data_IF_088310501335
#
_entry.id   IF_088310501335
#
_cell.length_a   1.000
_cell.length_b   1.000
_cell.length_c   1.000
_cell.angle_alpha   90.00
_cell.angle_beta   90.00
_cell.angle_gamma   90.00
#
_symmetry.space_group_name_H-M   'P 1'
#
loop_
_entity.id
_entity.type
_entity.pdbx_description
1 polymer ?
#
# COMPACT_ATOMS: atom_id res chain seq x y z
N UNK A 1 20.56 3.10 4.32
CA UNK A 1 21.38 2.23 3.19
C UNK A 1 21.62 1.06 3.78
N UNK A 2 20.98 0.04 2.39
CA UNK A 2 21.36 -1.65 2.85
C UNK A 2 23.25 -1.85 2.84
N UNK A 3 23.72 -2.44 3.49
CA UNK A 3 25.03 -2.68 3.47
C UNK A 3 25.16 -3.50 2.21
N UNK A 4 25.97 -3.10 1.34
CA UNK A 4 26.52 -3.55 -0.22
C UNK A 4 27.40 -5.29 0.22
N UNK A 5 26.88 -6.69 -0.17
CA UNK A 5 27.51 -7.78 -0.24
C UNK A 5 28.53 -7.85 -0.60
N UNK A 6 29.22 -8.64 0.65
CA UNK A 6 31.03 -8.64 0.82
C UNK A 6 31.48 -8.84 -0.62
N UNK A 7 31.90 -8.28 -1.57
CA UNK A 7 32.48 -8.55 -2.50
C UNK A 7 33.73 -8.91 -2.15
N UNK A 8 34.06 -10.60 -1.87
CA UNK A 8 34.97 -11.22 -2.18
C UNK A 8 36.06 -10.76 -3.01
N UNK A 9 37.14 -9.41 -2.86
CA UNK A 9 37.94 -8.98 -3.29
C UNK A 9 38.48 -10.15 -4.57
N UNK A 10 37.92 -9.86 -5.88
CA UNK A 10 38.54 -11.04 -6.72
C UNK A 10 39.79 -11.57 -6.75
N UNK A 11 40.97 -11.06 -6.40
CA UNK A 11 42.04 -11.13 -5.60
C UNK A 11 42.43 -12.79 -5.01
N UNK A 12 40.97 -12.48 -4.09
CA UNK A 12 41.36 -13.42 -3.01
C UNK A 12 40.80 -15.16 -3.87
N UNK A 13 40.17 -14.92 -4.36
CA UNK A 13 38.99 -16.15 -5.58
C UNK A 13 39.97 -16.46 -6.28
N UNK A 14 40.66 -15.58 -6.92
CA UNK A 14 41.79 -15.83 -8.11
C UNK A 14 42.57 -17.11 -7.48
N UNK A 15 43.38 -16.04 -6.16
CA UNK A 15 44.70 -16.84 -5.17
C UNK A 15 43.94 -18.13 -4.73
N UNK A 16 42.72 -18.57 -4.40
CA UNK A 16 42.21 -19.33 -4.01
C UNK A 16 42.04 -21.08 -5.16
N UNK A 17 41.36 -20.17 -6.44
CA UNK A 17 41.77 -21.00 -7.32
C UNK A 17 43.12 -21.26 -7.67
N UNK A 18 44.39 -20.46 -8.05
CA UNK A 18 45.35 -21.18 -8.37
C UNK A 18 45.68 -21.77 -7.32
N UNK A 19 45.56 -21.90 -5.88
CA UNK A 19 45.71 -22.95 -4.69
C UNK A 19 45.09 -23.98 -5.70
N UNK A 20 43.79 -24.00 -5.52
CA UNK A 20 42.94 -25.56 -5.72
C UNK A 20 43.51 -26.01 -7.07
N UNK A 21 43.90 -25.48 -7.22
CA UNK A 21 44.38 -25.60 -9.44
C UNK A 21 45.72 -26.30 -9.22
N UNK A 22 46.92 -26.09 -8.42
CA UNK A 22 47.70 -26.66 -8.42
C UNK A 22 47.44 -27.57 -7.11
N UNK A 23 46.50 -28.18 -6.43
CA UNK A 23 46.33 -29.20 -5.77
C UNK A 23 45.67 -30.48 -6.58
N UNK A 24 45.21 -30.21 -8.27
CA UNK A 24 44.55 -31.18 -8.85
C UNK A 24 45.06 -31.39 -9.93
N UNK A 25 46.37 -30.74 -10.32
CA UNK A 25 47.45 -31.13 -11.30
C UNK A 25 48.54 -32.03 -10.94
N UNK A 26 48.52 -32.08 -9.94
CA UNK A 26 49.51 -33.34 -9.16
C UNK A 26 49.53 -34.21 -9.50
N UNK A 27 47.59 -34.86 -8.74
CA UNK A 27 47.07 -36.14 -9.09
C UNK A 27 47.51 -36.64 -10.32
N UNK A 28 47.29 -36.11 -11.11
CA UNK A 28 47.02 -35.89 -13.04
C UNK A 28 48.37 -36.22 -13.16
N UNK A 29 49.66 -35.57 -12.57
CA UNK A 29 50.83 -35.36 -12.79
C UNK A 29 51.37 -36.64 -12.46
N UNK A 30 50.73 -37.59 -11.29
CA UNK A 30 50.95 -38.87 -11.05
C UNK A 30 50.68 -40.08 -11.51
N UNK A 31 49.41 -39.65 -11.81
CA UNK A 31 48.43 -40.38 -12.78
C UNK A 31 49.18 -40.95 -13.75
N UNK A 32 49.42 -39.94 -15.00
CA UNK A 32 50.59 -39.75 -15.57
C UNK A 32 51.99 -40.71 -16.11
N UNK A 33 52.44 -40.08 -14.68
CA UNK A 33 54.05 -40.63 -14.86
C UNK A 33 53.98 -42.66 -14.22
N UNK A 34 52.86 -42.87 -13.14
CA UNK A 34 51.90 -44.35 -13.36
C UNK A 34 51.77 -45.30 -14.47
N UNK A 35 51.34 -44.07 -15.45
CA UNK A 35 50.53 -44.84 -16.84
C UNK A 35 51.62 -44.67 -17.72
N UNK A 36 53.14 -44.14 -17.27
CA UNK A 36 53.97 -44.18 -18.51
C UNK A 36 54.59 -45.62 -18.60
N UNK A 37 54.93 -45.75 -17.58
CA UNK A 37 55.66 -47.59 -17.17
C UNK A 37 54.80 -48.46 -17.76
N UNK A 38 53.67 -47.98 -18.25
CA UNK A 38 52.51 -49.54 -19.00
C UNK A 38 52.37 -48.94 -20.71
N UNK A 39 53.09 -47.75 -20.62
CA UNK A 39 52.73 -46.89 -21.95
C UNK A 39 53.88 -46.26 -22.39
N UNK A 40 54.63 -47.23 -23.16
CA UNK A 40 56.00 -46.28 -23.69
C UNK A 40 55.76 -45.05 -24.70
N UNK A 41 54.27 -45.22 -25.68
CA UNK A 41 54.09 -43.84 -26.28
C UNK A 41 54.20 -42.41 -25.65
N UNK A 42 53.47 -42.89 -23.68
CA UNK A 42 53.07 -41.89 -23.37
C UNK A 42 54.34 -41.06 -22.84
N UNK A 43 55.55 -41.57 -22.43
CA UNK A 43 56.36 -41.40 -22.39
C UNK A 43 57.57 -40.60 -23.69
N UNK A 44 57.21 -41.41 -24.67
CA UNK A 44 57.48 -40.05 -25.65
C UNK A 44 56.67 -38.82 -26.19
N UNK A 45 55.63 -39.24 -25.84
CA UNK A 45 55.07 -37.80 -26.09
C UNK A 45 55.09 -36.57 -24.97
N UNK A 46 55.21 -37.01 -23.41
CA UNK A 46 55.57 -36.07 -22.12
C UNK A 46 56.96 -35.39 -22.64
N UNK A 47 57.61 -36.60 -23.11
CA UNK A 47 59.06 -35.76 -23.09
C UNK A 47 59.23 -35.01 -24.43
N UNK A 48 58.37 -35.06 -25.63
CA UNK A 48 58.47 -34.44 -26.85
C UNK A 48 57.39 -32.86 -26.34
N UNK A 49 56.18 -32.72 -25.70
CA UNK A 49 55.65 -31.77 -24.84
C UNK A 49 56.86 -30.95 -24.20
N UNK A 50 57.43 -31.66 -23.26
CA UNK A 50 58.62 -31.16 -22.28
C UNK A 50 59.53 -30.16 -22.99
N UNK A 51 59.78 -31.17 -23.98
CA UNK A 51 60.92 -30.03 -24.83
C UNK A 51 60.44 -29.20 -25.63
N UNK A 52 59.06 -29.36 -26.04
CA UNK A 52 58.84 -28.33 -26.80
C UNK A 52 58.11 -27.29 -25.88
N UNK A 53 57.67 -27.55 -25.03
CA UNK A 53 57.80 -26.17 -23.88
C UNK A 53 58.77 -25.63 -23.76
N UNK A 54 59.80 -26.33 -23.16
CA UNK A 54 61.10 -25.43 -23.08
C UNK A 54 61.93 -24.80 -24.16
N UNK A 55 61.32 -24.90 -25.24
CA UNK A 55 62.12 -24.30 -26.61
C UNK A 55 61.12 -23.62 -26.90
N UNK A 56 60.17 -23.54 -26.30
CA UNK A 56 59.17 -22.33 -26.56
C UNK A 56 59.50 -20.97 -25.54
N UNK A 57 59.26 -21.64 -24.28
CA UNK A 57 59.71 -20.73 -22.92
C UNK A 57 61.07 -19.94 -23.08
N UNK A 58 62.14 -20.92 -23.78
CA UNK A 58 63.77 -20.25 -23.85
C UNK A 58 63.56 -19.36 -24.82
N UNK A 59 62.65 -19.49 -26.17
CA UNK A 59 62.38 -18.85 -27.03
C UNK A 59 62.33 -17.42 -26.92
N UNK A 60 60.60 -17.51 -26.06
CA UNK A 60 59.79 -16.13 -25.44
C UNK A 60 60.86 -15.28 -24.48
N UNK A 61 61.57 -16.33 -23.69
CA UNK A 61 62.34 -15.32 -22.76
C UNK A 61 63.83 -14.61 -23.21
N UNK A 62 64.20 -15.02 -24.34
CA UNK A 62 65.39 -14.64 -25.07
C UNK A 62 65.21 -13.58 -25.79
N UNK A 63 63.65 -14.26 -26.84
CA UNK A 63 63.51 -12.96 -27.08
C UNK A 63 62.91 -11.43 -26.36
N UNK A 64 62.41 -11.49 -25.22
CA UNK A 64 61.95 -10.91 -24.65
C UNK A 64 63.16 -9.94 -24.01
N UNK A 65 64.43 -10.53 -23.64
CA UNK A 65 65.40 -10.12 -23.56
C UNK A 65 66.41 -9.42 -24.67
N UNK A 66 65.67 -8.87 -25.76
CA UNK A 66 65.88 -8.74 -27.09
C UNK A 66 66.98 -9.48 -27.74
N UNK A 67 67.32 -10.71 -27.58
CA UNK A 67 68.41 -11.40 -27.92
C UNK A 67 67.90 -11.99 -28.99
N UNK A 68 68.94 -12.46 -30.19
CA UNK A 68 68.63 -13.19 -30.72
C UNK A 68 68.60 -15.24 -30.61
N UNK A 69 68.23 -16.20 -30.75
CA UNK A 69 67.87 -17.21 -30.02
C UNK A 69 69.22 -18.74 -30.41
N UNK A 70 69.87 -18.60 -29.89
CA UNK A 70 71.12 -19.39 -30.41
C UNK A 70 70.70 -21.16 -29.35
N UNK A 71 71.17 -21.56 -30.26
CA UNK A 71 71.50 -23.42 -29.88
C UNK A 71 70.49 -23.73 -28.20
N UNK A 72 69.52 -24.05 -28.22
CA UNK A 72 68.79 -24.32 -26.81
C UNK A 72 69.01 -26.00 -26.83
N UNK A 73 69.92 -26.40 -25.77
CA UNK A 73 70.13 -27.73 -25.18
C UNK A 73 68.89 -28.34 -24.58
N UNK A 74 68.19 -29.40 -25.24
CA UNK A 74 67.53 -29.85 -24.77
C UNK A 74 67.57 -30.88 -23.61
N UNK A 75 66.40 -30.50 -22.55
CA UNK A 75 66.33 -31.51 -21.34
C UNK A 75 67.11 -33.02 -21.13
N UNK A 76 67.52 -33.40 -20.16
CA UNK A 76 66.98 -34.55 -19.71
C UNK A 76 65.79 -35.04 -19.60
N UNK A 77 66.11 -36.88 -20.26
CA UNK A 77 64.93 -37.55 -20.71
C UNK A 77 63.60 -37.31 -19.46
N UNK A 78 64.14 -37.28 -18.03
CA UNK A 78 63.59 -37.26 -17.15
C UNK A 78 63.07 -35.99 -16.99
N UNK A 79 63.59 -35.43 -16.99
CA UNK A 79 63.20 -33.66 -16.58
C UNK A 79 62.34 -33.17 -17.63
N UNK A 80 62.24 -33.82 -18.68
CA UNK A 80 61.63 -33.39 -19.99
C UNK A 80 59.97 -33.82 -19.80
N UNK A 81 60.20 -35.26 -19.70
CA UNK A 81 58.74 -35.81 -19.18
C UNK A 81 58.07 -35.13 -17.78
N UNK A 82 58.98 -34.94 -16.62
CA UNK A 82 58.14 -34.08 -15.63
C UNK A 82 57.39 -33.20 -15.89
N UNK A 83 58.02 -32.25 -16.82
CA UNK A 83 57.98 -30.97 -17.22
C UNK A 83 56.33 -31.06 -18.43
N UNK A 84 56.62 -31.91 -19.06
CA UNK A 84 55.33 -32.63 -20.04
C UNK A 84 54.04 -33.04 -19.55
N UNK A 85 54.29 -33.71 -18.38
CA UNK A 85 53.25 -34.47 -17.59
C UNK A 85 52.94 -33.13 -16.77
N UNK A 86 53.02 -32.75 -16.21
CA UNK A 86 52.53 -31.52 -15.38
C UNK A 86 51.52 -30.58 -16.47
N UNK A 87 52.32 -29.95 -17.86
CA UNK A 87 52.00 -29.12 -18.84
C UNK A 87 50.69 -30.03 -19.43
N UNK A 88 50.65 -30.94 -19.61
CA UNK A 88 49.53 -32.23 -19.96
C UNK A 88 48.52 -32.13 -18.33
N UNK A 89 48.94 -32.57 -17.70
CA UNK A 89 47.95 -32.19 -16.73
C UNK A 89 46.93 -30.95 -16.21
N UNK A 90 47.89 -30.15 -16.45
CA UNK A 90 47.08 -28.69 -16.19
C UNK A 90 46.16 -28.43 -17.40
N UNK A 91 46.42 -28.68 -18.58
CA UNK A 91 46.05 -28.50 -20.32
C UNK A 91 44.32 -29.68 -19.84
N UNK A 92 44.52 -30.67 -19.04
CA UNK A 92 43.06 -31.58 -18.65
C UNK A 92 42.20 -31.07 -17.75
N UNK A 93 43.00 -30.12 -16.53
CA UNK A 93 41.91 -29.63 -15.72
C UNK A 93 41.28 -28.49 -16.03
N UNK A 94 42.42 -28.09 -16.75
CA UNK A 94 41.77 -26.54 -17.55
C UNK A 94 39.88 -27.09 -18.31
N UNK A 95 40.60 -28.06 -19.56
CA UNK A 95 39.66 -28.41 -19.98
C UNK A 95 38.22 -28.89 -19.73
N UNK A 96 38.41 -29.51 -18.42
CA UNK A 96 37.67 -30.27 -17.48
C UNK A 96 36.50 -29.08 -17.03
N UNK A 97 37.47 -28.11 -16.44
CA UNK A 97 36.67 -27.00 -15.69
C UNK A 97 36.09 -26.33 -16.89
N UNK A 98 36.54 -25.76 -18.31
CA UNK A 98 35.70 -25.31 -19.59
C UNK A 98 34.66 -25.57 -19.31
N UNK A 99 34.44 -27.15 -19.76
CA UNK A 99 33.39 -28.05 -19.70
C UNK A 99 32.46 -28.05 -19.11
N UNK A 100 33.23 -27.71 -17.61
CA UNK A 100 31.75 -27.55 -16.17
C UNK A 100 30.80 -26.81 -16.28
N UNK A 101 31.50 -25.25 -16.46
CA UNK A 101 31.02 -24.27 -16.44
C UNK A 101 30.22 -24.20 -17.73
N UNK A 102 30.62 -24.65 -19.04
CA UNK A 102 29.66 -24.64 -20.35
C UNK A 102 28.33 -24.77 -20.13
N UNK A 103 29.00 -26.59 -19.46
CA UNK A 103 27.00 -27.24 -19.01
C UNK A 103 25.84 -26.28 -18.07
N UNK A 104 27.36 -26.36 -17.10
CA UNK A 104 26.70 -25.13 -15.96
C UNK A 104 25.72 -23.62 -16.65
N UNK A 105 26.81 -23.06 -17.57
CA UNK A 105 25.54 -22.25 -18.22
C UNK A 105 25.02 -22.30 -19.32
N UNK A 106 24.74 -23.25 -20.20
CA UNK A 106 23.50 -23.67 -21.05
C UNK A 106 22.37 -24.32 -19.55
N UNK A 107 22.89 -24.75 -18.90
CA UNK A 107 21.63 -25.25 -18.02
C UNK A 107 21.20 -23.78 -17.08
N UNK A 108 22.05 -22.89 -16.86
CA UNK A 108 21.28 -21.61 -16.40
C UNK A 108 20.78 -20.74 -17.51
N UNK A 109 21.55 -20.70 -18.43
CA UNK A 109 20.32 -20.17 -19.66
C UNK A 109 18.99 -20.66 -19.93
N UNK A 110 18.86 -21.90 -19.69
CA UNK A 110 17.27 -22.37 -20.03
C UNK A 110 16.86 -21.97 -19.01
N UNK A 111 16.95 -22.27 -17.77
CA UNK A 111 16.42 -21.59 -16.76
C UNK A 111 15.79 -20.36 -16.52
N UNK A 112 17.11 -19.30 -16.90
CA UNK A 112 16.34 -18.11 -16.83
C UNK A 112 15.25 -17.66 -17.97
N UNK A 113 15.47 -17.98 -19.26
CA UNK A 113 14.82 -18.61 -20.32
C UNK A 113 13.28 -19.16 -19.98
N UNK A 114 12.97 -19.45 -19.20
CA UNK A 114 12.24 -20.23 -19.00
C UNK A 114 11.59 -19.22 -17.55
N UNK A 115 12.07 -18.83 -16.42
CA UNK A 115 11.68 -17.71 -15.97
C UNK A 115 11.27 -16.10 -16.76
N UNK A 116 11.93 -16.21 -17.44
CA UNK A 116 11.62 -15.24 -18.42
C UNK A 116 10.30 -15.14 -19.20
N UNK A 117 9.56 -16.30 -19.55
CA UNK A 117 8.56 -16.96 -20.44
C UNK A 117 7.37 -16.48 -19.13
N UNK A 118 7.54 -16.99 -18.04
CA UNK A 118 7.04 -16.92 -16.68
C UNK A 118 6.63 -15.76 -16.51
N UNK A 119 7.08 -14.79 -16.74
CA UNK A 119 7.03 -13.39 -16.03
C UNK A 119 6.56 -13.04 -17.18
N UNK A 120 6.84 -13.13 -18.93
CA UNK A 120 5.96 -12.50 -19.45
C UNK A 120 4.66 -13.26 -20.12
N UNK A 121 4.23 -14.40 -19.27
CA UNK A 121 2.81 -14.82 -19.30
C UNK A 121 2.30 -14.31 -18.23
N UNK A 122 2.64 -14.11 -16.94
CA UNK A 122 2.32 -13.34 -15.90
C UNK A 122 1.63 -12.03 -16.13
N UNK A 123 2.62 -11.11 -16.90
CA UNK A 123 1.98 -9.66 -17.28
C UNK A 123 1.28 -9.55 -18.06
N UNK A 124 0.87 -10.58 -18.79
CA UNK A 124 0.41 -10.69 -20.29
C UNK A 124 -1.68 -10.72 -19.33
N UNK A 125 -1.38 -11.86 -18.74
CA UNK A 125 -2.61 -12.13 -17.57
C UNK A 125 -2.95 -10.83 -16.68
N UNK A 126 -1.94 -9.99 -16.16
CA UNK A 126 -2.49 -8.75 -15.45
C UNK A 126 -3.09 -7.32 -15.92
N UNK A 127 -2.28 -7.86 -17.88
CA UNK A 127 -2.56 -6.72 -18.54
C UNK A 127 -4.11 -6.77 -19.20
N UNK A 128 -4.15 -8.50 -19.37
CA UNK A 128 -5.83 -8.50 -19.82
C UNK A 128 -6.84 -8.57 -18.30
N UNK A 129 -6.10 -8.61 -17.44
CA UNK A 129 -7.57 -8.33 -16.12
C UNK A 129 -7.73 -7.08 -16.06
N UNK A 130 -6.70 -6.25 -15.78
CA UNK A 130 -6.37 -4.46 -16.50
C UNK A 130 -7.82 -4.29 -17.31
N UNK A 131 -7.49 -4.60 -19.09
CA UNK A 131 -8.54 -4.19 -19.89
C UNK A 131 -9.64 -4.90 -19.56
N UNK A 132 -10.28 -6.18 -18.91
CA UNK A 132 -11.68 -6.28 -18.70
C UNK A 132 -12.15 -5.40 -17.54
N UNK A 133 -11.36 -4.87 -16.83
CA UNK A 133 -12.06 -3.94 -15.70
C UNK A 133 -12.42 -2.60 -16.30
N UNK A 134 -11.35 -2.11 -17.34
CA UNK A 134 -11.97 -1.45 -17.98
C UNK A 134 -13.01 -1.59 -18.67
N UNK A 135 -12.96 -2.20 -19.61
CA UNK A 135 -14.52 -2.51 -20.31
C UNK A 135 -15.44 -2.45 -19.52
N UNK A 136 -15.53 -3.41 -17.85
CA UNK A 136 -16.70 -3.35 -17.47
C UNK A 136 -16.87 -2.01 -16.57
N UNK A 137 -15.90 -0.81 -16.27
CA UNK A 137 -16.22 0.36 -16.20
C UNK A 137 -16.55 1.23 -17.03
N UNK A 138 -16.48 1.11 -18.79
CA UNK A 138 -17.19 1.74 -19.22
C UNK A 138 -18.48 1.12 -19.78
N UNK A 139 -18.82 0.09 -19.61
CA UNK A 139 -20.26 -0.32 -19.54
C UNK A 139 -21.11 0.50 -18.74
N UNK A 140 -20.45 0.43 -16.88
CA UNK A 140 -20.77 1.28 -15.92
C UNK A 140 -20.97 2.44 -15.93
N UNK A 141 -19.96 2.94 -17.23
CA UNK A 141 -20.01 4.40 -17.25
C UNK A 141 -21.38 4.88 -17.90
N UNK A 142 -21.48 3.82 -19.10
CA UNK A 142 -22.58 3.92 -20.39
C UNK A 142 -23.78 3.81 -19.35
N UNK A 143 -24.25 3.00 -18.67
CA UNK A 143 -25.24 2.50 -17.81
C UNK A 143 -25.85 4.06 -17.00
N UNK A 144 -24.67 4.08 -16.47
CA UNK A 144 -25.18 5.86 -15.61
C UNK A 144 -25.41 7.05 -16.30
N UNK A 145 -24.81 6.95 -17.72
CA UNK A 145 -25.28 8.00 -18.80
C UNK A 145 -26.73 7.95 -19.21
N UNK A 146 -26.97 6.53 -19.30
CA UNK A 146 -28.33 6.42 -19.76
C UNK A 146 -29.28 6.31 -18.42
N UNK A 147 -29.35 6.27 -17.33
CA UNK A 147 -30.09 6.15 -16.04
C UNK A 147 -30.18 7.86 -15.91
N UNK A 148 -28.90 8.93 -15.88
CA UNK A 148 -29.30 10.22 -15.72
C UNK A 148 -30.00 11.08 -16.96
N UNK A 149 -29.79 10.24 -18.15
CA UNK A 149 -30.33 10.71 -19.47
C UNK A 149 -31.77 11.21 -19.11
N UNK A 150 -32.77 9.43 -18.58
CA UNK A 150 -33.79 9.05 -18.36
C UNK A 150 -34.76 9.67 -17.05
N UNK A 151 -33.59 10.18 -16.28
CA UNK A 151 -33.92 11.32 -14.74
C UNK A 151 -34.19 12.41 -15.39
N UNK A 152 -33.01 13.13 -16.27
CA UNK A 152 -33.59 14.25 -17.10
C UNK A 152 -34.81 14.52 -17.83
N UNK A 153 -35.11 13.64 -18.30
CA UNK A 153 -36.31 13.05 -19.17
C UNK A 153 -36.84 14.04 -18.12
N UNK A 154 -37.13 12.71 -17.83
CA UNK A 154 -38.34 12.93 -16.39
C UNK A 154 -38.79 14.45 -15.71
N UNK A 155 -37.74 15.12 -15.34
CA UNK A 155 -37.20 16.41 -14.89
C UNK A 155 -38.30 17.63 -15.90
N UNK A 156 -37.36 16.90 -17.28
CA UNK A 156 -38.17 18.08 -18.04
C UNK A 156 -39.88 17.82 -18.44
N UNK A 157 -40.70 16.82 -18.10
CA UNK A 157 -41.99 16.50 -17.72
C UNK A 157 -42.09 16.86 -16.68
N UNK A 158 -41.94 16.82 -15.58
CA UNK A 158 -42.54 17.20 -14.47
C UNK A 158 -42.64 19.01 -14.75
N UNK A 159 -41.18 19.54 -15.01
CA UNK A 159 -41.11 21.05 -15.25
C UNK A 159 -42.01 21.66 -16.11
N UNK A 160 -42.17 20.90 -17.59
CA UNK A 160 -43.25 21.28 -18.16
C UNK A 160 -44.55 21.13 -17.61
N UNK A 161 -45.00 19.85 -17.05
CA UNK A 161 -46.34 20.05 -16.23
C UNK A 161 -46.73 21.19 -15.23
N UNK A 162 -45.66 21.59 -14.32
CA UNK A 162 -45.57 22.28 -13.51
C UNK A 162 -45.42 23.84 -13.66
N UNK A 163 -44.92 23.94 -15.32
CA UNK A 163 -45.59 25.30 -15.88
C UNK A 163 -46.98 25.54 -16.76
N UNK A 164 -47.51 24.78 -17.48
CA UNK A 164 -48.61 24.86 -17.69
C UNK A 164 -49.41 24.25 -16.80
N UNK A 165 -49.32 23.95 -15.59
CA UNK A 165 -50.23 24.45 -14.14
C UNK A 165 -50.08 25.71 -13.82
N UNK A 166 -49.18 26.40 -13.93
CA UNK A 166 -49.05 27.76 -13.35
C UNK A 166 -49.31 28.83 -14.78
N UNK A 167 -49.12 28.35 -16.17
CA UNK A 167 -49.84 29.10 -16.48
C UNK A 167 -51.25 29.01 -17.40
N UNK A 168 -51.96 28.07 -16.96
CA UNK A 168 -53.81 27.80 -16.27
C UNK A 168 -53.68 28.52 -15.50
N UNK A 169 -52.91 29.01 -14.11
CA UNK A 169 -53.70 29.46 -13.13
C UNK A 169 -53.87 30.77 -13.26
N UNK A 170 -52.30 31.63 -13.96
CA UNK A 170 -52.03 33.08 -14.46
C UNK A 170 -53.14 32.92 -15.06
N UNK A 171 -53.15 32.64 -16.08
CA UNK A 171 -54.71 32.62 -17.35
C UNK A 171 -55.97 32.74 -16.57
N UNK A 172 -55.98 31.90 -15.51
CA UNK A 172 -57.30 31.88 -15.00
C UNK A 172 -57.58 33.33 -14.26
N UNK A 173 -56.19 33.86 -13.48
CA UNK A 173 -56.41 34.74 -12.52
C UNK A 173 -56.71 36.22 -13.38
N UNK A 174 -55.80 36.25 -14.90
CA UNK A 174 -56.22 37.50 -15.38
C UNK A 174 -57.59 37.34 -16.18
N UNK A 175 -58.19 36.22 -16.38
CA UNK A 175 -59.75 36.34 -17.08
C UNK A 175 -60.70 36.49 -15.49
N UNK A 176 -60.15 36.31 -14.42
CA UNK A 176 -60.83 37.16 -13.91
C UNK A 176 -60.84 38.37 -13.56
N UNK A 177 -59.90 38.53 -13.52
CA UNK A 177 -58.95 40.47 -13.43
C UNK A 177 -60.32 40.99 -14.38
N UNK A 178 -60.11 40.30 -15.60
CA UNK A 178 -61.02 40.88 -16.55
C UNK A 178 -62.65 41.41 -16.83
N UNK A 179 -62.96 40.43 -15.77
CA UNK A 179 -64.56 40.26 -15.50
C UNK A 179 -64.79 39.60 -16.93
N UNK A 180 -64.10 38.22 -17.21
CA UNK A 180 -64.29 37.49 -18.47
C UNK A 180 -64.74 36.16 -17.85
N UNK A 181 -65.12 35.93 -15.81
CA UNK A 181 -65.28 34.69 -15.78
C UNK A 181 -65.54 35.24 -13.81
N UNK A 182 -67.32 34.23 -13.83
CA UNK A 182 -67.70 34.48 -12.34
C UNK A 182 -66.60 34.48 -11.44
N UNK A 183 -66.47 34.53 -9.74
CA UNK A 183 -65.96 34.94 -9.16
C UNK A 183 -65.24 33.40 -8.50
N UNK A 184 -63.73 33.22 -8.44
CA UNK A 184 -63.08 32.57 -8.36
C UNK A 184 -63.21 31.36 -7.58
N UNK A 185 -63.25 29.89 -7.80
CA UNK A 185 -63.92 28.93 -7.00
C UNK A 185 -62.25 28.53 -6.06
N UNK A 186 -62.18 28.52 -4.77
CA UNK A 186 -61.43 28.34 -3.41
C UNK A 186 -60.58 27.71 -4.11
N UNK A 187 -59.50 27.68 -4.90
CA UNK A 187 -58.35 26.63 -5.57
C UNK A 187 -57.24 27.01 -4.11
N UNK A 188 -57.51 26.38 -2.79
CA UNK A 188 -56.46 25.94 -1.66
C UNK A 188 -56.95 24.19 -1.57
N UNK A 189 -57.06 23.81 -2.71
CA UNK A 189 -56.65 22.10 -2.92
C UNK A 189 -55.09 22.16 -2.19
N UNK A 190 -54.94 21.57 -1.25
CA UNK A 190 -53.79 20.83 -0.56
C UNK A 190 -53.15 19.97 -1.84
N UNK A 191 -52.01 20.17 -2.33
CA UNK A 191 -51.35 18.86 -3.00
C UNK A 191 -52.22 17.92 -3.23
N UNK A 192 -52.48 17.40 -4.56
CA UNK A 192 -53.72 15.92 -4.21
C UNK A 192 -52.56 14.96 -3.77
N UNK A 193 -52.67 14.19 -2.71
CA UNK A 193 -52.45 12.90 -2.57
C UNK A 193 -52.25 12.48 -3.62
N UNK A 194 -51.06 12.05 -4.31
CA UNK A 194 -50.99 11.42 -5.70
C UNK A 194 -50.89 9.91 -5.28
N UNK A 195 -52.53 9.25 -5.26
CA UNK A 195 -53.03 7.91 -5.25
C UNK A 195 -51.52 7.44 -5.21
N UNK A 196 -51.06 6.67 -3.89
CA UNK A 196 -50.23 5.50 -3.37
C UNK A 196 -50.45 4.08 -4.36
N UNK A 197 -51.55 4.33 -5.35
CA UNK A 197 -51.56 2.85 -6.07
C UNK A 197 -50.36 2.66 -7.42
N UNK A 198 -49.19 2.80 -7.01
CA UNK A 198 -48.17 2.85 -7.95
C UNK A 198 -47.37 1.89 -7.29
N UNK A 199 -47.70 1.11 -6.05
CA UNK A 199 -46.38 -0.05 -5.38
C UNK A 199 -46.48 -0.86 -6.00
N UNK A 200 -46.75 -1.33 -7.09
CA UNK A 200 -46.63 -2.86 -7.53
C UNK A 200 -45.86 -2.30 -9.03
N UNK A 201 -44.68 -3.11 -8.92
CA UNK A 201 -43.70 -2.79 -10.31
C UNK A 201 -43.14 -1.88 -10.86
N UNK A 202 -41.98 -1.35 -10.05
CA UNK A 202 -40.25 -0.93 -10.06
C UNK A 202 -39.24 -1.59 -9.21
N UNK A 203 -39.54 -2.69 -9.63
CA UNK A 203 -38.39 -3.56 -8.75
C UNK A 203 -36.80 -3.15 -9.51
N UNK A 204 -36.64 -2.27 -9.62
CA UNK A 204 -35.45 -1.68 -10.07
C UNK A 204 -34.49 -1.66 -8.77
N UNK A 205 -33.06 -2.17 -8.56
CA UNK A 205 -32.48 -1.79 -7.31
C UNK A 205 -32.27 0.04 -7.10
N UNK A 206 -33.09 0.47 -6.44
CA UNK A 206 -32.87 1.29 -5.62
C UNK A 206 -30.66 1.21 -5.04
N UNK A 207 -30.09 2.50 -5.43
CA UNK A 207 -28.91 2.36 -4.82
C UNK A 207 -28.72 2.31 -3.54
N UNK A 208 -28.13 1.84 -2.83
CA UNK A 208 -28.10 2.04 -1.11
C UNK A 208 -28.13 3.01 -0.43
N UNK A 209 -29.25 4.05 -0.35
CA UNK A 209 -28.57 5.53 -0.09
C UNK A 209 -28.07 5.52 1.76
N UNK A 210 -26.79 5.44 1.67
CA UNK A 210 -26.02 5.83 3.01
C UNK A 210 -26.17 7.13 3.18
N UNK A 211 -26.53 7.16 4.85
CA UNK A 211 -26.69 8.55 5.45
C UNK A 211 -25.01 8.61 6.47
N UNK A 212 -24.99 10.46 6.73
CA UNK A 212 -23.87 9.87 8.07
C UNK A 212 -24.98 11.03 9.03
N UNK A 213 -25.38 10.19 10.04
CA UNK A 213 -25.68 10.59 11.17
C UNK A 213 -25.01 11.26 12.48
N UNK A 214 -25.35 11.60 13.10
CA UNK A 214 -24.82 11.93 15.01
C UNK A 214 -25.17 10.19 15.65
N UNK A 215 -23.72 9.69 16.62
CA UNK A 215 -24.11 8.23 16.80
C UNK A 215 -25.25 8.61 17.94
N UNK A 216 -25.97 7.49 18.54
CA UNK A 216 -26.73 7.48 19.31
C UNK A 216 -26.67 6.22 19.86
N UNK A 217 -27.04 6.14 21.43
CA UNK A 217 -26.44 4.79 22.22
C UNK A 217 -27.00 3.88 21.76
N UNK A 218 -28.00 3.90 20.91
CA UNK A 218 -28.55 2.54 20.05
C UNK A 218 -27.31 2.10 18.84
N UNK A 219 -27.17 2.98 18.57
CA UNK A 219 -25.95 2.16 17.58
C UNK A 219 -24.48 2.01 18.69
N UNK A 220 -24.40 1.82 19.84
CA UNK A 220 -22.98 1.40 20.26
C UNK A 220 -22.76 0.46 19.92
N UNK A 221 -23.66 -1.00 20.13
CA UNK A 221 -23.07 -2.42 19.54
C UNK A 221 -22.62 -2.34 18.04
N UNK A 222 -23.30 -1.93 17.15
CA UNK A 222 -23.14 -1.76 15.85
C UNK A 222 -21.36 -1.04 15.55
N UNK A 223 -21.25 -0.08 16.67
CA UNK A 223 -20.11 1.01 15.76
C UNK A 223 -19.16 0.38 16.59
N UNK A 224 -18.87 -0.60 18.18
CA UNK A 224 -17.78 -1.32 18.76
C UNK A 224 -17.42 -2.32 17.86
N UNK A 225 -18.61 -2.87 17.09
CA UNK A 225 -18.42 -4.56 16.14
C UNK A 225 -17.58 -3.73 15.26
N UNK A 226 -18.07 -2.94 14.00
CA UNK A 226 -17.38 -1.97 13.15
C UNK A 226 -15.93 -1.94 13.29
N UNK A 227 -15.81 -1.11 14.32
CA UNK A 227 -14.35 -0.34 14.55
C UNK A 227 -13.41 -1.55 14.88
N UNK A 228 -13.97 -2.68 15.79
CA UNK A 228 -12.93 -4.24 15.99
C UNK A 228 -12.75 -4.64 14.83
N UNK A 229 -13.63 -4.82 13.38
CA UNK A 229 -13.74 -5.60 12.55
C UNK A 229 -12.87 -4.47 11.59
N UNK A 230 -12.75 -3.71 11.27
CA UNK A 230 -12.08 -2.51 10.65
C UNK A 230 -10.45 -2.69 10.74
N UNK A 231 -10.58 -3.11 12.06
CA UNK A 231 -8.77 -2.46 12.98
C UNK A 231 -8.23 -4.30 12.57
N UNK A 232 -9.13 -5.33 12.76
CA UNK A 232 -8.78 -6.46 13.61
C UNK A 232 -9.20 -7.75 12.20
N UNK A 233 -9.69 -7.13 11.21
CA UNK A 233 -10.38 -8.04 10.11
C UNK A 233 -11.51 -8.74 10.99
N UNK A 234 -13.04 -9.28 10.18
CA UNK A 234 -13.62 -10.08 10.00
C UNK A 234 -13.62 -11.17 9.66
N UNK A 235 -13.43 -12.39 10.13
CA UNK A 235 -13.89 -14.12 9.81
C UNK A 235 -12.85 -14.41 8.64
N UNK A 236 -11.36 -13.93 9.21
CA UNK A 236 -10.70 -14.20 7.79
C UNK A 236 -10.15 -13.21 7.09
N UNK A 237 -10.95 -12.20 6.88
CA UNK A 237 -11.00 -11.39 5.83
C UNK A 237 -10.09 -10.14 6.35
N UNK A 238 -8.96 -9.84 5.15
CA UNK A 238 -8.31 -8.78 6.14
C UNK A 238 -7.96 -7.54 4.83
N UNK A 239 -8.67 -6.94 5.30
CA UNK A 239 -8.82 -5.45 4.56
C UNK A 239 -7.70 -4.54 4.74
N UNK A 240 -7.57 -4.09 3.46
CA UNK A 240 -6.62 -3.12 3.30
C UNK A 240 -5.96 -2.40 4.43
N UNK A 241 -6.99 -2.06 5.32
CA UNK A 241 -6.81 -1.15 6.71
C UNK A 241 -6.91 -2.00 7.91
N UNK A 242 -6.75 -3.25 7.71
CA UNK A 242 -6.58 -4.05 8.76
C UNK A 242 -4.89 -3.79 9.73
N UNK A 243 -5.43 -4.14 11.13
CA UNK A 243 -3.70 -3.86 11.99
C UNK A 243 -3.73 -5.40 12.30
N UNK A 244 -4.12 -6.42 11.75
CA UNK A 244 -4.07 -7.55 12.01
C UNK A 244 -2.72 -8.29 11.85
N UNK A 245 -2.15 -8.57 12.69
CA UNK A 245 -0.35 -9.25 13.06
C UNK A 245 0.27 -7.73 13.54
N UNK A 246 0.20 -6.85 13.41
CA UNK A 246 0.46 -5.40 14.52
C UNK A 246 0.00 -5.06 15.74
N UNK A 247 -0.78 -5.68 15.90
CA UNK A 247 -1.81 -4.66 17.31
C UNK A 247 -2.81 -6.14 17.80
N UNK A 248 -2.52 -6.59 19.23
CA UNK A 248 -3.94 -7.37 19.37
C UNK A 248 -4.44 -6.60 20.61
N UNK A 249 -5.72 -7.46 21.06
CA UNK A 249 -6.79 -6.91 21.62
C UNK A 249 -7.80 -6.12 21.24
N UNK A 250 -8.87 -5.92 21.48
CA UNK A 250 -10.47 -5.00 20.91
C UNK A 250 -9.65 -3.64 21.03
N UNK A 251 -10.09 -2.80 19.75
CA UNK A 251 -9.40 -1.42 19.92
C UNK A 251 -11.00 -0.26 20.90
N UNK A 252 -11.74 -0.50 20.97
CA UNK A 252 -13.26 -0.65 22.20
C UNK A 252 -13.78 -1.30 22.38
N UNK A 253 -14.22 -1.60 24.18
CA UNK A 253 -15.17 -2.17 24.05
C UNK A 253 -16.66 -1.20 24.10
N UNK A 254 -17.66 -2.19 24.49
CA UNK A 254 -19.00 -1.67 23.99
C UNK A 254 -19.51 -0.80 25.41
N UNK A 255 -18.66 -0.59 26.53
CA UNK A 255 -19.04 0.26 27.65
C UNK A 255 -18.23 1.48 27.56
N UNK A 256 -17.16 1.42 26.96
CA UNK A 256 -16.14 2.88 26.58
C UNK A 256 -16.82 3.27 25.62
N UNK A 257 -17.73 2.61 24.55
CA UNK A 257 -18.10 3.06 23.27
C UNK A 257 -19.58 3.87 23.73
N UNK A 258 -20.27 3.00 24.67
CA UNK A 258 -21.48 3.89 25.12
C UNK A 258 -21.00 5.17 26.27
N UNK A 259 -19.80 5.13 26.80
CA UNK A 259 -19.09 6.39 27.36
C UNK A 259 -18.45 7.23 26.38
N UNK A 260 -18.25 6.77 25.54
CA UNK A 260 -18.03 7.72 23.94
C UNK A 260 -18.88 8.82 23.44
N UNK A 261 -19.88 8.10 23.27
CA UNK A 261 -21.88 8.33 22.53
C UNK A 261 -22.13 9.91 23.81
N UNK A 262 -21.93 9.33 24.92
CA UNK A 262 -22.92 10.33 26.21
C UNK A 262 -21.73 11.28 26.24
N UNK A 263 -20.49 11.50 26.15
CA UNK A 263 -19.80 12.09 26.55
C UNK A 263 -19.71 13.21 24.96
N UNK A 264 -20.31 12.82 23.93
CA UNK A 264 -20.55 13.24 23.08
C UNK A 264 -21.10 15.20 23.06
N UNK A 265 -20.22 15.75 22.62
CA UNK A 265 -20.88 17.86 22.58
C UNK A 265 -20.76 17.95 21.56
N UNK A 266 -22.05 19.08 21.45
CA UNK A 266 -22.09 19.71 20.17
C UNK A 266 -20.64 20.61 19.81
N UNK A 267 -19.70 21.03 20.67
CA UNK A 267 -18.52 21.72 20.15
C UNK A 267 -17.09 21.23 20.47
N UNK A 268 -16.99 19.72 20.92
CA UNK A 268 -15.80 19.20 21.42
C UNK A 268 -15.94 17.79 20.99
N UNK A 269 -16.61 16.95 20.43
CA UNK A 269 -16.31 15.59 20.86
C UNK A 269 -18.09 14.99 19.76
N UNK A 270 -18.21 14.47 19.02
CA UNK A 270 -18.58 13.78 18.14
C UNK A 270 -18.26 12.86 17.17
N UNK A 271 -19.41 12.13 17.34
CA UNK A 271 -19.15 10.56 16.91
C UNK A 271 -20.44 10.72 15.58
N UNK A 272 -19.52 10.40 14.33
CA UNK A 272 -20.50 10.28 13.33
C UNK A 272 -20.55 8.22 12.77
N UNK A 273 -21.82 8.46 12.71
CA UNK A 273 -22.09 6.96 11.78
C UNK A 273 -22.59 7.10 10.57
N UNK A 274 -21.81 6.07 8.83
CA UNK A 274 -22.75 6.06 8.29
C UNK A 274 -23.66 4.99 8.51
N UNK A 275 -24.85 5.41 7.96
CA UNK A 275 -26.30 4.19 7.63
C UNK A 275 -26.56 3.93 6.79
N UNK A 276 -27.03 2.71 6.59
CA UNK A 276 -27.52 2.61 5.50
C UNK A 276 -29.02 2.77 5.62
N UNK A 277 -30.49 2.70 4.26
CA UNK A 277 -31.65 2.66 3.96
C UNK A 277 -32.17 2.23 4.97
N UNK A 278 -31.86 0.58 6.18
CA UNK A 278 -32.32 -0.13 6.98
C UNK A 278 -32.27 0.22 8.04
N UNK A 279 -30.90 1.45 8.54
CA UNK A 279 -30.81 1.66 9.74
C UNK A 279 -29.32 1.20 9.63
N UNK A 280 -28.44 0.14 9.47
CA UNK A 280 -27.69 -0.81 9.64
C UNK A 280 -26.08 -0.16 9.85
N UNK A 281 -25.52 0.55 10.98
CA UNK A 281 -24.14 0.98 10.73
C UNK A 281 -23.61 0.52 9.87
N UNK A 282 -22.28 0.86 8.98
CA UNK A 282 -21.56 0.25 8.00
C UNK A 282 -19.89 1.46 8.09
N UNK A 283 -19.92 2.35 9.06
CA UNK A 283 -18.96 2.52 9.13
C UNK A 283 -19.08 3.80 10.49
N UNK A 284 -18.05 4.72 10.90
CA UNK A 284 -17.64 5.66 12.00
C UNK A 284 -16.72 6.42 11.73
N UNK A 285 -16.59 7.94 12.34
CA UNK A 285 -15.66 8.24 12.21
C UNK A 285 -15.53 9.26 13.72
N UNK A 286 -14.82 9.56 14.56
CA UNK A 286 -14.95 10.41 16.25
C UNK A 286 -13.93 11.76 15.43
N UNK A 287 -14.97 12.80 15.76
CA UNK A 287 -13.88 14.19 15.48
C UNK A 287 -13.92 14.10 17.16
N UNK A 288 -12.47 14.94 18.01
CA UNK A 288 -12.17 15.68 19.11
C UNK A 288 -11.43 16.70 19.06
N UNK A 289 -12.10 17.80 19.58
CA UNK A 289 -11.03 19.55 19.74
C UNK A 289 -10.00 19.13 20.55
N UNK A 290 -8.87 19.01 19.81
CA UNK A 290 -7.57 19.02 20.64
C UNK A 290 -7.24 20.62 21.34
N UNK A 291 -6.47 20.51 22.74
CA UNK A 291 -5.97 22.12 23.30
C UNK A 291 -5.38 23.21 22.81
N UNK A 292 -5.05 22.80 21.60
CA UNK A 292 -4.22 24.05 20.89
C UNK A 292 -5.48 24.06 19.40
N UNK A 293 -6.74 23.83 19.08
CA UNK A 293 -7.55 24.29 18.93
C UNK A 293 -8.01 23.53 17.62
N UNK A 294 -7.66 22.52 17.14
CA UNK A 294 -7.76 21.86 16.17
C UNK A 294 -8.53 20.95 16.40
N UNK A 295 -8.85 20.21 14.96
CA UNK A 295 -9.53 18.78 14.99
C UNK A 295 -9.66 17.48 14.76
N UNK A 296 -8.89 17.10 16.19
CA UNK A 296 -8.32 15.28 15.96
C UNK A 296 -9.17 14.35 15.03
N UNK A 297 -8.96 13.73 14.01
CA UNK A 297 -10.06 12.95 13.38
C UNK A 297 -9.08 11.41 14.02
N UNK A 298 -10.57 10.39 14.37
CA UNK A 298 -9.97 9.10 14.71
C UNK A 298 -11.33 8.27 15.06
N UNK A 299 -10.77 6.93 15.48
CA UNK A 299 -11.80 5.90 14.61
C UNK A 299 -12.43 5.82 13.68
N UNK A 300 -11.82 6.03 12.73
CA UNK A 300 -12.00 6.02 11.11
C UNK A 300 -12.22 4.34 11.06
N UNK A 301 -13.49 4.10 10.91
CA UNK A 301 -13.76 2.57 10.29
C UNK A 301 -15.17 2.44 9.49
N UNK A 302 -14.51 1.29 8.46
CA UNK A 302 -15.83 1.21 7.14
C UNK A 302 -15.70 -0.17 7.76
N UNK A 303 -17.03 -0.58 7.77
CA UNK A 303 -17.06 -2.28 7.40
C UNK A 303 -16.55 -2.68 6.30
N UNK A 304 -15.50 -3.60 6.40
CA UNK A 304 -15.02 -4.43 5.74
C UNK A 304 -15.91 -4.87 4.17
N UNK A 305 -16.65 -5.22 4.35
CA UNK A 305 -17.89 -5.53 2.88
C UNK A 305 -18.51 -4.63 2.49
N UNK A 306 -18.12 -3.45 3.02
CA UNK A 306 -18.95 -2.03 2.53
C UNK A 306 -17.70 -1.02 2.03
N UNK A 307 -16.62 -1.47 1.92
CA UNK A 307 -15.30 -0.54 1.56
C UNK A 307 -15.26 -0.50 -0.20
N UNK A 308 -15.00 0.56 -0.30
CA UNK A 308 -15.24 1.33 -1.70
C UNK A 308 -16.40 1.51 -2.62
N UNK A 309 -17.37 1.30 -1.51
CA UNK A 309 -18.60 2.27 -1.68
C UNK A 309 -18.33 4.01 -1.44
N UNK A 310 -17.57 4.35 -1.41
CA UNK A 310 -17.21 5.49 -1.19
C UNK A 310 -17.51 6.01 0.47
N UNK A 311 -18.00 5.35 1.04
CA UNK A 311 -18.45 5.69 2.64
C UNK A 311 -17.37 6.42 3.07
N UNK A 312 -16.51 6.08 3.29
CA UNK A 312 -14.97 6.93 4.23
C UNK A 312 -14.74 8.23 3.57
N UNK A 313 -15.11 8.15 2.45
CA UNK A 313 -14.94 9.59 1.89
C UNK A 313 -15.77 10.59 2.21
N UNK A 314 -17.17 9.63 2.57
CA UNK A 314 -18.38 10.65 3.09
C UNK A 314 -18.25 10.89 4.72
N UNK A 315 -17.84 10.37 5.49
CA UNK A 315 -17.66 10.04 6.75
C UNK A 315 -16.75 11.26 6.69
N UNK A 316 -15.22 11.17 5.94
CA UNK A 316 -14.45 12.07 6.47
C UNK A 316 -14.77 13.49 5.94
N UNK A 317 -15.43 13.82 4.85
CA UNK A 317 -15.80 14.89 3.99
C UNK A 317 -16.96 15.01 5.18
N UNK A 318 -18.07 14.77 5.84
CA UNK A 318 -19.06 15.10 6.78
C UNK A 318 -17.88 15.80 8.46
N UNK A 319 -16.85 14.86 8.81
CA UNK A 319 -16.24 15.04 9.86
C UNK A 319 -15.63 16.50 9.60
N UNK A 320 -14.75 16.82 8.35
CA UNK A 320 -14.37 18.06 7.94
C UNK A 320 -15.37 19.20 8.11
N UNK A 321 -16.62 18.91 7.59
CA UNK A 321 -17.62 20.00 7.74
C UNK A 321 -18.23 20.55 9.04
N UNK A 322 -18.36 19.33 9.79
CA UNK A 322 -18.49 19.68 11.36
C UNK A 322 -17.55 20.76 11.74
N UNK A 323 -16.20 19.87 11.63
CA UNK A 323 -15.36 20.60 12.66
C UNK A 323 -15.41 22.19 11.94
N UNK A 324 -15.10 22.45 10.73
CA UNK A 324 -14.78 23.39 9.88
C UNK A 324 -16.49 24.47 9.95
N UNK A 325 -17.64 23.81 9.94
CA UNK A 325 -19.10 24.72 9.98
C UNK A 325 -19.45 24.58 11.35
N UNK A 326 -19.52 23.75 12.04
CA UNK A 326 -20.05 23.84 13.31
C UNK A 326 -19.01 24.26 14.41
N UNK A 327 -17.87 23.87 14.41
CA UNK A 327 -16.44 24.25 15.70
C UNK A 327 -15.98 25.72 15.11
N UNK A 328 -15.82 25.84 13.85
CA UNK A 328 -14.92 27.00 13.71
C UNK A 328 -13.73 26.77 13.22
N UNK A 329 -13.06 25.12 13.28
CA UNK A 329 -11.94 24.44 13.33
C UNK A 329 -11.25 25.08 11.65
N UNK A 330 -10.07 25.33 11.76
CA UNK A 330 -9.69 25.43 9.97
C UNK A 330 -8.51 24.06 10.23
N UNK A 331 -7.89 23.56 11.25
CA UNK A 331 -6.52 22.32 10.91
C UNK A 331 -7.48 21.28 11.24
N UNK A 332 -7.99 20.41 10.45
CA UNK A 332 -7.81 18.70 10.79
C UNK A 332 -6.55 17.96 10.52
N UNK A 333 -6.63 17.25 12.37
CA UNK A 333 -5.21 16.40 12.44
C UNK A 333 -5.84 14.62 12.31
N UNK A 334 -4.61 14.46 12.48
CA UNK A 334 -4.96 12.81 12.50
C UNK A 334 -3.39 12.03 12.69
N UNK A 335 -4.10 10.85 13.10
CA UNK A 335 -2.46 10.09 13.36
C UNK A 335 -2.63 8.69 12.84
N UNK A 336 -1.77 8.35 11.45
CA UNK A 336 -1.74 7.06 11.17
C UNK A 336 -0.33 6.16 11.20
N UNK A 337 -0.45 4.53 11.65
CA UNK A 337 0.40 3.99 11.65
C UNK A 337 1.50 4.11 10.72
N UNK A 338 3.29 4.70 10.60
CA UNK A 338 4.24 4.91 10.01
C UNK A 338 4.05 3.86 8.85
N UNK A 339 4.13 2.27 9.27
CA UNK A 339 4.00 1.63 8.19
C UNK A 339 3.10 1.26 7.49
N UNK A 340 1.65 2.27 7.43
CA UNK A 340 0.90 2.24 6.30
C UNK A 340 1.09 2.95 5.65
N UNK A 341 1.82 2.64 4.68
CA UNK A 341 1.82 3.62 3.16
C UNK A 341 0.63 4.28 2.15
N UNK A 342 -0.43 3.21 2.56
CA UNK A 342 -1.58 3.26 0.96
C UNK A 342 -2.71 3.94 2.14
N UNK A 343 -2.18 3.91 3.55
CA UNK A 343 -3.53 4.32 4.27
C UNK A 343 -3.40 6.40 4.38
N UNK A 344 -1.64 6.76 4.34
CA UNK A 344 -1.09 7.61 4.40
C UNK A 344 -1.54 8.53 2.60
N UNK A 345 -0.98 7.83 1.46
CA UNK A 345 -1.49 7.93 0.36
C UNK A 345 -3.10 8.42 0.19
N UNK A 346 -3.78 7.85 1.04
CA UNK A 346 -5.06 8.05 0.77
C UNK A 346 -5.49 9.17 1.70
N UNK A 347 -5.26 9.51 2.72
CA UNK A 347 -5.10 10.71 3.25
C UNK A 347 -4.46 11.77 2.46
N UNK A 348 -3.84 11.79 1.90
CA UNK A 348 -2.84 12.59 0.78
C UNK A 348 -3.64 13.49 -0.48
N UNK A 349 -4.53 12.20 -1.06
CA UNK A 349 -5.24 12.43 -2.10
C UNK A 349 -6.51 13.15 -1.73
N UNK A 350 -6.96 13.48 -0.33
CA UNK A 350 -8.01 14.37 0.47
C UNK A 350 -7.50 15.70 0.77
N UNK A 351 -6.16 16.47 0.77
CA UNK A 351 -5.77 17.09 1.09
C UNK A 351 -4.42 17.32 2.45
N UNK A 352 -5.06 15.89 3.20
CA UNK A 352 -3.56 15.81 4.44
C UNK A 352 -2.12 16.13 4.00
N UNK A 353 -1.12 16.20 4.58
CA UNK A 353 -0.02 16.21 4.29
C UNK A 353 0.79 15.84 5.61
N UNK A 354 1.84 14.80 5.62
CA UNK A 354 2.76 14.58 6.94
C UNK A 354 3.41 15.77 7.15
N UNK A 355 3.42 15.73 8.57
CA UNK A 355 3.55 17.09 9.35
C UNK A 355 5.08 17.08 9.41
N UNK A 356 5.79 15.75 9.25
CA UNK A 356 7.08 15.09 9.92
C UNK A 356 7.52 14.80 11.35
N UNK A 357 6.46 14.76 12.12
CA UNK A 357 6.12 14.70 13.23
C UNK A 357 5.57 12.99 13.42
N UNK A 358 6.77 12.38 14.03
CA UNK A 358 6.11 11.10 14.72
C UNK A 358 6.08 11.03 16.10
N UNK A 359 4.89 10.45 16.60
CA UNK A 359 4.54 9.85 17.77
C UNK A 359 4.59 8.54 18.21
N UNK A 360 5.54 8.14 19.45
CA UNK A 360 5.35 6.89 19.92
C UNK A 360 4.37 6.46 20.44
N UNK A 361 4.08 4.60 19.63
CA UNK A 361 3.13 4.44 20.24
C UNK A 361 2.93 4.44 22.07
N UNK A 362 1.88 4.64 22.63
CA UNK A 362 1.60 4.32 23.95
C UNK A 362 2.23 3.17 24.50
N UNK A 363 2.90 3.21 25.49
CA UNK A 363 3.68 2.04 26.73
C UNK A 363 2.91 1.52 27.19
N UNK A 364 1.68 1.87 27.87
CA UNK A 364 1.09 1.28 29.29
C UNK A 364 -0.70 1.50 28.57
N UNK A 365 -1.09 1.08 27.65
CA UNK A 365 -2.37 0.78 27.13
C UNK A 365 -2.49 -0.90 27.53
N UNK A 366 -3.44 -1.11 28.12
CA UNK A 366 -3.34 -2.83 28.77
C UNK A 366 -4.51 -3.43 27.88
N UNK A 367 -5.18 -2.71 26.83
CA UNK A 367 -6.37 -3.22 25.80
C UNK A 367 -6.06 -3.61 24.51
N UNK A 368 -4.52 -2.56 24.49
CA UNK A 368 -3.65 -2.75 23.08
C UNK A 368 -2.46 -3.78 23.13
N UNK A 369 -1.62 -4.46 23.01
CA UNK A 369 -0.68 -4.62 22.88
C UNK A 369 0.32 -4.32 21.53
N UNK A 370 0.95 -3.94 21.52
CA UNK A 370 1.80 -3.89 20.08
C UNK A 370 2.95 -5.25 19.95
N UNK A 371 2.65 -5.62 18.57
CA UNK A 371 3.55 -6.73 18.40
C UNK A 371 4.87 -6.28 17.94
N UNK A 372 5.24 -5.11 17.56
CA UNK A 372 5.94 -4.58 16.96
C UNK A 372 6.46 -3.17 17.62
N UNK A 373 8.03 -2.50 17.24
CA UNK A 373 7.63 -1.24 17.44
C UNK A 373 7.14 -0.35 16.54
N UNK A 374 6.00 0.62 17.20
CA UNK A 374 5.00 1.29 16.01
C UNK A 374 5.50 2.64 16.72
N UNK A 375 5.23 3.30 15.26
CA UNK A 375 4.94 4.89 15.48
C UNK A 375 3.62 5.47 14.63
N UNK A 376 3.71 6.57 15.06
CA UNK A 376 2.68 7.12 14.47
C UNK A 376 2.43 8.54 13.33
N UNK A 377 2.91 8.52 12.26
CA UNK A 377 3.13 10.00 11.75
C UNK A 377 1.53 11.15 12.14
N UNK A 378 1.95 11.90 12.26
CA UNK A 378 0.63 13.02 11.98
C UNK A 378 0.46 13.61 10.68
N UNK A 379 -0.66 13.60 10.20
CA UNK A 379 -0.75 14.05 9.29
C UNK A 379 -1.74 15.59 9.85
N UNK A 380 -1.60 16.34 8.78
CA UNK A 380 -2.25 17.53 8.94
C UNK A 380 -3.16 18.09 7.89
N UNK A 381 -4.56 18.92 7.58
CA UNK A 381 -5.15 19.43 6.78
C UNK A 381 -5.65 20.86 7.29
N UNK A 382 -4.66 21.80 6.65
CA UNK A 382 -4.91 23.16 7.27
C UNK A 382 -5.82 24.00 6.59
N UNK A 383 -6.78 23.64 5.56
CA UNK A 383 -7.99 24.36 4.47
C UNK A 383 -8.70 23.43 5.38
N UNK A 384 -9.81 23.17 6.42
CA UNK A 384 -11.20 22.52 6.48
C UNK A 384 -12.26 24.00 5.91
N UNK A 385 -11.94 25.19 5.99
CA UNK A 385 -12.43 26.04 5.98
C UNK A 385 -12.41 26.56 4.08
N UNK A 386 -11.98 25.61 3.44
CA UNK A 386 -12.26 25.92 2.15
C UNK A 386 -12.59 25.35 0.95
N UNK A 387 -13.12 24.13 1.48
CA UNK A 387 -13.84 23.52 0.87
C UNK A 387 -15.24 23.68 0.84
N UNK A 388 -15.40 24.52 -0.84
CA UNK A 388 -16.50 25.23 -0.90
C UNK A 388 -16.19 25.73 -2.02
N UNK A 389 -15.79 24.97 -3.44
CA UNK A 389 -15.65 25.74 -4.82
C UNK A 389 -14.34 25.17 -5.33
N UNK A 390 -14.65 24.28 -6.15
CA UNK A 390 -13.62 24.30 -7.18
C UNK A 390 -12.24 23.78 -8.13
N UNK A 391 -11.79 22.75 -8.92
CA UNK A 391 -10.94 22.31 -9.03
C UNK A 391 -9.43 23.38 -9.01
N UNK A 392 -8.06 23.02 -8.73
CA UNK A 392 -7.03 23.33 -9.73
C UNK A 392 -5.83 22.94 -9.25
N UNK A 393 -5.05 22.29 -9.81
CA UNK A 393 -3.75 22.14 -10.09
C UNK A 393 -2.83 22.27 -8.51
N UNK A 394 -2.02 21.34 -8.70
CA UNK A 394 -1.00 20.98 -7.97
C UNK A 394 0.41 21.22 -8.90
N UNK A 395 1.10 22.76 -8.06
CA UNK A 395 2.55 22.81 -8.23
C UNK A 395 3.53 23.06 -6.81
N UNK A 396 4.46 22.60 -6.66
CA UNK A 396 4.96 22.49 -5.74
C UNK A 396 5.81 23.78 -5.25
N UNK A 397 6.24 24.26 -4.16
CA UNK A 397 7.38 25.00 -4.25
C UNK A 397 7.61 25.01 -2.60
N UNK A 398 9.37 24.69 -2.55
CA UNK A 398 9.83 25.27 -1.41
C UNK A 398 10.14 25.74 -0.86
N UNK A 399 10.19 25.81 0.77
CA UNK A 399 10.75 26.59 1.47
C UNK A 399 10.75 26.12 3.01
N UNK A 400 12.09 25.77 3.47
CA UNK A 400 12.47 25.59 4.90
C UNK A 400 12.49 26.46 5.45
N UNK A 401 11.69 26.74 6.67
CA UNK A 401 11.58 27.69 7.44
C UNK A 401 11.34 27.12 8.98
N UNK A 402 12.81 27.05 9.61
CA UNK A 402 12.94 26.43 11.26
C UNK A 402 12.40 27.65 12.03
N UNK A 403 11.41 27.16 12.69
CA UNK A 403 10.87 28.28 13.71
C UNK A 403 10.57 27.00 15.32
N UNK A 404 11.98 26.57 15.62
CA UNK A 404 11.72 25.97 16.75
C UNK A 404 10.59 26.72 17.89
N UNK A 405 9.75 25.83 18.42
CA UNK A 405 9.14 26.43 19.67
C UNK A 405 8.59 24.85 20.52
N UNK A 406 9.48 24.61 21.28
CA UNK A 406 8.95 23.73 22.22
C UNK A 406 7.77 24.04 22.90
N UNK A 407 6.89 23.02 22.97
CA UNK A 407 5.64 23.06 23.91
C UNK A 407 5.12 21.74 23.47
N UNK A 408 5.34 21.03 25.03
CA UNK A 408 5.14 19.49 25.94
C UNK A 408 3.72 19.19 24.98
N UNK A 409 3.73 18.03 24.42
CA UNK A 409 2.50 17.85 23.88
C UNK A 409 1.51 17.47 24.96
N UNK A 410 0.29 18.62 25.45
CA UNK A 410 -0.93 17.68 26.08
C UNK A 410 -1.38 16.97 25.82
N UNK A 411 -1.31 15.86 24.75
CA UNK A 411 -1.70 14.98 24.71
C UNK A 411 -1.59 14.19 25.79
N UNK A 412 -0.32 14.03 26.23
CA UNK A 412 -0.13 13.27 27.18
C UNK A 412 -0.62 13.68 28.54
N UNK A 413 -1.07 14.89 28.62
CA UNK A 413 -1.34 15.22 30.18
C UNK A 413 -3.47 14.71 29.95
N UNK A 414 -3.66 14.71 28.56
CA UNK A 414 -5.37 14.33 28.65
C UNK A 414 -5.46 12.75 28.60
N UNK A 415 -4.66 11.69 28.59
CA UNK A 415 -4.30 10.40 28.67
C UNK A 415 -3.96 10.48 29.53
N UNK A 416 -3.32 11.22 30.70
CA UNK A 416 -3.16 11.07 32.18
C UNK A 416 -3.86 11.32 32.73
N UNK A 417 -4.94 12.50 32.50
CA UNK A 417 -6.39 12.64 33.30
C UNK A 417 -7.22 11.66 33.25
N UNK A 418 -7.64 11.22 32.56
CA UNK A 418 -8.61 10.03 31.97
C UNK A 418 -8.24 9.00 32.86
N UNK A 419 -6.62 8.59 33.29
CA UNK A 419 -6.29 7.53 33.38
C UNK A 419 -6.07 7.40 35.00
N UNK A 420 -5.87 9.23 35.74
CA UNK A 420 -5.97 9.05 37.04
C UNK A 420 -7.56 9.03 37.69
N UNK A 421 -8.50 10.12 37.13
CA UNK A 421 -10.01 9.97 37.05
C UNK A 421 -10.49 8.31 37.32
N UNK A 422 -10.13 7.89 36.06
CA UNK A 422 -11.00 6.13 36.24
C UNK A 422 -10.08 5.24 37.61
N UNK A 423 -8.71 5.77 37.86
CA UNK A 423 -8.07 4.78 39.10
C UNK A 423 -8.91 4.93 40.88
N UNK A 424 -9.35 6.76 40.40
CA UNK A 424 -9.55 7.25 41.72
C UNK A 424 -11.39 6.45 41.98
N UNK A 425 -11.85 6.14 40.84
CA UNK A 425 -13.03 5.46 40.89
C UNK A 425 -13.81 4.15 41.81
N UNK A 426 -11.92 3.74 41.13
CA UNK A 426 -11.78 1.81 41.52
C UNK A 426 -11.27 1.66 42.67
N UNK A 427 -11.21 2.52 43.85
CA UNK A 427 -10.23 2.57 45.35
C UNK A 427 -11.10 2.64 46.30
N UNK A 428 -12.66 2.25 45.73
CA UNK A 428 -13.88 2.29 47.22
C UNK A 428 -14.74 1.64 47.31
N UNK A 429 -14.12 0.53 47.36
CA UNK A 429 -15.22 -1.08 47.69
C UNK A 429 -13.92 -1.89 48.22
N UNK A 430 -14.21 -1.88 49.65
CA UNK A 430 -13.45 -2.75 50.59
C UNK A 430 -13.93 -4.01 50.69
N UNK A 431 -13.83 -5.04 50.84
CA UNK A 431 -13.74 -6.26 51.39
C UNK A 431 -14.75 -6.81 52.05
N UNK A 432 -16.07 -7.31 51.91
CA UNK A 432 -16.60 -7.67 53.07
C UNK A 432 -17.55 -9.15 52.49
#
# INVERSE_FOLDING_TARGET
APFPPRQMSATIALKLGGLLFKQLVKPVAKGLKDSSKTRPWLKDLCTRVGNWQNRISMRATVRLMGHTPTRIKPLSPDEAFQVGANFLGEVMVFTSGVLVVLVEFTRKSRVDAAKAKKAKDEKARLKQAEEDRFHRLETKIDLLIDVKQRQNERIGKLEASIRSQHMRQRNSYIAWLLGLVDPMPDFLEKPTEFSQNSSARAEGKKGEEIRIVRATEGMAQDLTQIVNWAYRGKDGANPWTSEKGLIQGNRIDLEDMKRAINRQSAKDLQILAAVDHKGHVMGSIKLERTPDGRAEFGMFAVDPEAQSLGIGRRLLSSAELVASKEWGVKEGVMYCLDCRENLQKWYERRGYRWTGKKVPFPEQDKVITPLKNLQFNQLINSNLMSTGGENSTVTPNDNAGSSKICAESSTLAEMKSLIREISSSRSGQDPL
#
